data_IF_390411479652
#
_entry.id   IF_390411479652
#
_cell.length_a   1.000
_cell.length_b   1.000
_cell.length_c   1.000
_cell.angle_alpha   90.00
_cell.angle_beta   90.00
_cell.angle_gamma   90.00
#
_symmetry.space_group_name_H-M   'P 1'
#
loop_
_entity.id
_entity.type
_entity.pdbx_description
1 polymer ?
#
# COMPACT_ATOMS: atom_id res chain seq x y z
N UNK A 1 10.44 -10.05 15.22
CA UNK A 1 9.25 -10.05 14.79
C UNK A 1 8.09 -10.80 13.89
N UNK A 2 7.45 -11.21 13.74
CA UNK A 2 6.39 -12.08 12.98
C UNK A 2 5.67 -11.46 11.80
N UNK A 3 6.42 -11.13 11.00
CA UNK A 3 6.19 -10.18 9.57
C UNK A 3 4.99 -10.71 9.10
N UNK A 4 4.56 -11.78 9.27
CA UNK A 4 3.44 -13.02 8.12
C UNK A 4 2.38 -12.18 9.55
N UNK A 5 2.38 -12.09 10.46
CA UNK A 5 1.26 -12.00 11.64
C UNK A 5 1.13 -10.53 10.75
N UNK A 6 1.98 -9.47 11.10
CA UNK A 6 2.02 -7.88 10.80
C UNK A 6 1.56 -7.84 9.68
N UNK A 7 1.82 -8.78 9.03
CA UNK A 7 0.88 -7.94 7.36
C UNK A 7 -0.54 -8.61 7.39
N UNK A 8 -0.88 -9.41 8.05
CA UNK A 8 -2.20 -9.75 8.24
C UNK A 8 -2.84 -8.97 9.61
N UNK A 9 -2.62 -8.13 10.58
CA UNK A 9 -2.94 -7.36 11.28
C UNK A 9 -3.36 -6.11 10.55
N UNK A 10 -1.99 -5.98 9.22
CA UNK A 10 -2.35 -4.57 8.95
C UNK A 10 -3.44 -5.05 7.76
N UNK A 11 -4.19 -5.94 7.20
CA UNK A 11 -5.00 -6.01 6.18
C UNK A 11 -5.97 -6.17 6.92
N UNK A 12 -6.06 -6.64 8.35
CA UNK A 12 -7.14 -7.24 8.86
C UNK A 12 -7.84 -5.73 9.90
N UNK A 13 -7.09 -4.76 10.01
CA UNK A 13 -7.16 -3.84 10.81
C UNK A 13 -7.68 -2.52 9.92
N UNK A 14 -7.80 -3.23 8.30
CA UNK A 14 -8.62 -1.98 7.56
C UNK A 14 -8.19 -0.55 7.58
N UNK A 15 -7.43 -0.63 7.87
CA UNK A 15 -7.10 1.30 7.87
C UNK A 15 -5.83 1.45 6.58
N UNK A 16 -6.05 2.67 6.49
CA UNK A 16 -5.04 3.57 5.79
C UNK A 16 -3.58 3.68 6.18
N UNK A 17 -2.73 3.54 5.42
CA UNK A 17 -1.25 3.46 6.06
C UNK A 17 -0.88 4.91 5.45
N UNK A 18 -0.37 6.03 6.03
CA UNK A 18 0.20 6.94 5.55
C UNK A 18 1.67 7.35 5.39
N UNK A 19 2.11 7.38 4.47
CA UNK A 19 4.04 7.72 3.87
C UNK A 19 3.96 8.99 4.13
N UNK A 20 4.90 9.67 4.41
CA UNK A 20 5.39 10.90 4.07
C UNK A 20 6.98 10.48 3.44
N UNK A 21 6.95 10.64 2.23
CA UNK A 21 7.68 9.79 1.21
C UNK A 21 8.80 10.74 0.58
N UNK A 22 8.95 12.26 1.63
CA UNK A 22 9.97 13.09 1.44
C UNK A 22 9.29 14.71 1.97
N UNK A 23 9.90 15.71 0.66
CA UNK A 23 9.66 17.00 1.01
C UNK A 23 8.08 17.47 0.19
N UNK A 24 6.65 17.17 1.22
CA UNK A 24 5.56 17.82 0.48
C UNK A 24 5.10 16.39 -0.18
N UNK A 25 5.40 15.17 0.05
CA UNK A 25 5.04 13.97 -0.51
C UNK A 25 4.14 13.05 0.22
N UNK A 26 2.57 13.19 0.29
CA UNK A 26 2.09 12.52 0.73
C UNK A 26 1.29 11.61 0.19
N UNK A 27 1.56 10.18 0.43
CA UNK A 27 0.84 9.15 0.08
C UNK A 27 -0.25 8.22 1.00
N UNK A 28 -1.41 7.88 0.75
CA UNK A 28 -1.81 7.17 1.47
C UNK A 28 -2.32 5.50 0.65
N UNK A 29 -2.09 4.74 1.19
CA UNK A 29 -2.17 2.97 0.85
C UNK A 29 -2.50 2.68 1.63
N UNK A 30 -3.65 1.37 0.49
CA UNK A 30 -4.57 0.68 1.67
C UNK A 30 -3.91 -0.99 0.97
N UNK A 31 -3.73 -1.79 1.74
CA UNK A 31 -2.99 -2.81 1.58
C UNK A 31 -3.92 -3.87 1.94
N UNK A 32 -4.77 -4.90 0.73
CA UNK A 32 -5.60 -5.60 1.38
C UNK A 32 -5.73 -6.79 0.12
N UNK A 33 -5.91 -8.03 0.84
CA UNK A 33 -5.57 -9.67 -0.21
C UNK A 33 -6.71 -10.14 -1.27
N UNK A 34 -7.08 -10.31 -2.47
CA UNK A 34 -7.41 -10.35 -3.37
C UNK A 34 -7.36 -11.65 -4.25
N UNK A 35 -8.35 -12.82 -3.92
CA UNK A 35 -8.06 -13.76 -4.84
C UNK A 35 -6.30 -14.76 -4.21
N UNK A 36 -6.47 -14.48 -2.57
CA UNK A 36 -4.74 -14.63 -2.29
C UNK A 36 -3.36 -14.15 -2.86
N UNK A 37 -4.09 -12.83 -3.78
CA UNK A 37 -2.92 -12.14 -3.72
C UNK A 37 -3.02 -11.00 -3.46
N UNK A 38 -1.56 -10.09 -2.61
CA UNK A 38 -1.28 -8.97 -2.24
C UNK A 38 -2.03 -7.83 -3.23
N UNK A 39 -3.15 -6.64 -2.91
CA UNK A 39 -2.60 -5.37 -3.80
C UNK A 39 -3.16 -4.51 -2.55
N UNK A 40 -2.26 -3.56 -3.12
CA UNK A 40 -2.87 -1.63 -2.67
C UNK A 40 -3.70 -1.12 -3.84
N UNK A 41 -4.27 -0.24 -2.73
CA UNK A 41 -4.64 0.83 -3.64
C UNK A 41 -4.03 1.99 -3.17
N UNK A 42 -3.31 2.79 -4.30
CA UNK A 42 -2.55 3.71 -3.50
C UNK A 42 -2.97 5.37 -4.21
N UNK A 43 -2.61 6.58 -3.11
CA UNK A 43 -3.68 7.64 -3.45
C UNK A 43 -2.48 8.20 -3.01
N UNK A 44 -1.90 9.65 -3.98
CA UNK A 44 -1.30 10.43 -3.96
C UNK A 44 -1.54 11.89 -4.76
N UNK A 45 -0.76 12.94 -4.32
CA UNK A 45 -1.25 14.37 -5.06
C UNK A 45 -0.60 14.44 -6.38
N UNK A 46 0.43 13.31 -6.62
CA UNK A 46 1.13 13.24 -8.11
C UNK A 46 0.59 12.38 -8.82
N UNK A 47 -0.40 11.42 -8.68
CA UNK A 47 -1.24 10.32 -9.47
C UNK A 47 -2.60 11.42 -10.18
N UNK A 48 -2.65 10.81 -11.54
CA UNK A 48 -4.06 11.57 -11.84
C UNK A 48 -5.54 11.15 -11.40
N UNK A 49 -5.27 10.29 -10.73
CA UNK A 49 -6.06 9.63 -9.29
C UNK A 49 -6.06 8.66 -8.80
N UNK A 50 -6.74 7.60 -7.91
CA UNK A 50 -6.37 6.28 -7.27
C UNK A 50 -5.98 5.08 -8.23
N UNK A 51 -5.65 4.46 -7.31
CA UNK A 51 -4.64 3.21 -8.55
C UNK A 51 -4.74 2.18 -7.25
N UNK A 52 -4.99 1.42 -8.16
CA UNK A 52 -4.98 -0.24 -7.79
C UNK A 52 -3.67 -1.24 -8.56
N UNK A 53 -3.10 -1.30 -7.83
CA UNK A 53 -1.91 -2.26 -8.13
C UNK A 53 -1.52 -3.72 -7.27
N UNK A 54 -0.86 -4.14 -7.96
CA UNK A 54 -0.65 -6.03 -7.29
C UNK A 54 0.98 -5.64 -6.55
N UNK A 55 0.88 -6.41 -5.49
CA UNK A 55 1.97 -6.35 -4.71
C UNK A 55 2.88 -7.35 -5.51
N UNK A 56 4.62 -7.01 -6.04
CA UNK A 56 5.41 -7.88 -6.15
C UNK A 56 6.50 -8.10 -6.07
N UNK A 57 7.06 -7.59 -4.50
CA UNK A 57 7.87 -7.84 -4.01
C UNK A 57 7.65 -7.15 -2.43
N UNK A 58 7.97 -8.03 -1.07
CA UNK A 58 8.14 -7.81 -0.22
C UNK A 58 9.50 -7.59 -0.04
N UNK A 59 10.12 -6.03 0.73
CA UNK A 59 11.28 -6.21 1.70
C UNK A 59 11.43 -6.11 2.91
N UNK A 60 12.04 -6.75 3.96
CA UNK A 60 12.22 -6.44 5.15
C UNK A 60 13.81 -5.42 4.75
N UNK A 61 13.61 -3.99 5.60
CA UNK A 61 15.26 -3.55 5.76
C UNK A 61 15.92 -4.06 6.52
N UNK A 62 17.45 -3.83 6.67
CA UNK A 62 18.09 -4.10 7.98
C UNK A 62 17.65 -3.41 9.26
N UNK A 63 16.95 -2.14 9.02
CA UNK A 63 16.21 -1.21 10.26
C UNK A 63 14.76 -2.03 11.16
N UNK A 64 14.29 -3.18 10.33
CA UNK A 64 12.83 -3.78 10.57
C UNK A 64 12.20 -3.20 9.54
N UNK A 65 12.12 -2.62 8.86
CA UNK A 65 11.15 -1.49 7.85
C UNK A 65 10.18 -2.67 7.06
N UNK A 66 9.14 -2.36 6.69
CA UNK A 66 8.10 -3.37 5.91
C UNK A 66 8.41 -2.03 4.46
N UNK A 67 8.65 -2.68 3.42
CA UNK A 67 8.55 -2.07 2.17
C UNK A 67 7.65 -3.19 1.09
N UNK A 68 7.00 -2.39 0.61
CA UNK A 68 5.61 -3.69 -0.48
C UNK A 68 6.63 -2.57 -1.69
N UNK A 69 6.75 -3.23 -2.97
CA UNK A 69 7.07 -2.85 -3.76
C UNK A 69 5.78 -3.16 -5.07
N UNK A 70 5.64 -2.26 -5.83
CA UNK A 70 4.07 -2.44 -7.55
C UNK A 70 5.05 -2.04 -8.52
N UNK A 71 4.73 -2.80 -9.47
CA UNK A 71 4.74 -2.33 -11.05
C UNK A 71 4.05 -1.39 -11.09
N UNK A 72 4.68 -0.20 -11.61
CA UNK A 72 3.74 0.26 -12.46
C UNK A 72 3.04 0.29 -13.97
N UNK A 73 3.37 -0.46 -14.49
CA UNK A 73 3.03 -1.08 -15.89
C UNK A 73 1.66 -1.92 -15.50
N UNK A 74 1.41 -2.63 -14.42
CA UNK A 74 -0.01 -3.25 -14.18
C UNK A 74 -1.17 -2.39 -13.18
N UNK A 75 -0.96 -1.06 -12.91
CA UNK A 75 -1.27 -0.01 -12.43
C UNK A 75 -2.77 -0.15 -13.32
N UNK A 76 -3.64 -0.23 -12.23
CA UNK A 76 -5.39 0.42 -12.85
C UNK A 76 -5.58 1.70 -12.32
N UNK A 77 -6.06 2.70 -13.33
CA UNK A 77 -6.35 3.63 -12.32
C UNK A 77 -7.98 3.53 -12.12
N UNK A 78 -8.37 4.01 -11.04
CA UNK A 78 -9.71 3.34 -10.35
C UNK A 78 -10.30 4.45 -11.30
N UNK A 79 -11.82 4.25 -11.09
CA UNK A 79 -13.03 5.24 -11.59
C UNK A 79 -14.01 5.12 -10.67
N UNK A 80 -14.52 6.36 -10.15
CA UNK A 80 -15.80 6.59 -8.92
C UNK A 80 -16.92 4.76 -9.43
N UNK A 81 -17.00 4.51 -10.49
CA UNK A 81 -17.89 3.57 -11.29
C UNK A 81 -17.42 2.26 -10.60
N UNK A 82 -15.90 1.74 -10.41
CA UNK A 82 -15.51 0.84 -10.02
C UNK A 82 -15.80 0.30 -8.40
N UNK A 83 -16.58 1.15 -7.64
CA UNK A 83 -16.70 0.99 -6.08
C UNK A 83 -17.22 -0.44 -5.91
N UNK A 84 -17.85 -1.20 -6.83
CA UNK A 84 -18.43 -2.16 -6.13
C UNK A 84 -17.40 -3.36 -6.22
N UNK A 85 -16.47 -3.49 -7.04
CA UNK A 85 -15.24 -4.14 -6.89
C UNK A 85 -14.60 -4.17 -5.64
N UNK A 86 -14.46 -3.06 -4.89
CA UNK A 86 -13.53 -2.31 -3.60
C UNK A 86 -14.40 -2.37 -2.29
N UNK A 87 -16.04 -2.55 -2.17
CA UNK A 87 -16.71 -2.22 -1.14
C UNK A 87 -16.33 -2.91 0.28
N UNK A 88 -15.68 -4.21 0.39
CA UNK A 88 -15.29 -5.01 1.47
C UNK A 88 -14.26 -4.06 1.93
N UNK A 89 -13.34 -3.40 0.97
CA UNK A 89 -11.94 -2.94 1.60
C UNK A 89 -11.91 -1.38 1.52
N UNK A 90 -12.73 -0.86 0.89
CA UNK A 90 -13.24 1.02 0.98
C UNK A 90 -14.62 0.99 1.16
N UNK A 91 -15.50 1.55 2.35
CA UNK A 91 -16.53 2.29 2.34
C UNK A 91 -16.59 3.31 1.34
N UNK A 92 -17.95 3.61 1.20
CA UNK A 92 -18.22 4.46 -0.39
C UNK A 92 -17.85 5.54 0.38
N UNK A 93 -17.91 6.34 1.71
CA UNK A 93 -17.70 7.95 1.82
C UNK A 93 -16.12 8.03 1.95
N UNK A 94 -15.35 6.69 1.88
CA UNK A 94 -13.63 6.67 2.04
C UNK A 94 -13.32 6.87 0.23
N UNK A 95 -14.47 6.09 -0.71
CA UNK A 95 -14.39 5.65 -1.76
C UNK A 95 -14.47 6.86 -2.88
N UNK A 96 -15.41 8.02 -2.71
CA UNK A 96 -15.92 9.13 -2.94
C UNK A 96 -15.11 10.44 -2.43
N UNK A 97 -14.24 10.74 -1.54
CA UNK A 97 -12.95 11.08 -0.74
C UNK A 97 -11.64 10.65 -1.89
N UNK A 98 -11.72 9.35 -2.64
CA UNK A 98 -10.65 9.40 -3.43
C UNK A 98 -10.27 10.30 -4.41
N UNK A 99 -11.55 10.45 -5.39
CA UNK A 99 -11.49 11.57 -6.48
C UNK A 99 -11.76 12.55 -6.47
N UNK A 100 -11.56 13.43 -5.48
CA UNK A 100 -11.80 14.57 -5.01
C UNK A 100 -10.62 15.67 -5.25
N UNK A 101 -9.31 15.15 -5.52
CA UNK A 101 -8.26 15.62 -5.94
C UNK A 101 -7.27 16.53 -4.53
N UNK A 102 -8.31 16.18 -3.47
CA UNK A 102 -7.56 15.81 -2.47
C UNK A 102 -7.42 14.85 -1.31
N UNK A 103 -6.95 13.49 -1.82
CA UNK A 103 -7.46 12.29 -1.13
C UNK A 103 -6.98 12.09 0.33
N UNK A 104 -5.79 12.71 -0.11
CA UNK A 104 -4.56 12.34 1.24
C UNK A 104 -4.96 13.28 2.64
N UNK A 105 -5.64 14.09 2.18
CA UNK A 105 -6.01 15.38 3.22
C UNK A 105 -7.55 14.95 3.99
N UNK A 106 -7.99 13.96 2.68
CA UNK A 106 -9.56 13.89 3.22
C UNK A 106 -9.81 12.71 4.15
N UNK A 107 -8.60 11.31 3.61
CA UNK A 107 -8.41 10.43 4.63
C UNK A 107 -7.99 10.60 5.82
N UNK A 108 -7.05 11.81 5.93
CA UNK A 108 -6.51 12.13 7.07
C UNK A 108 -7.72 12.67 7.89
N UNK A 109 -8.78 13.62 7.54
CA UNK A 109 -9.47 14.68 8.31
C UNK A 109 -10.58 13.25 8.39
N UNK A 110 -11.00 12.50 7.87
CA UNK A 110 -11.65 10.90 8.72
C UNK A 110 -11.89 10.38 9.50
N UNK A 111 -10.09 10.26 9.82
CA UNK A 111 -9.53 9.22 10.75
C UNK A 111 -9.82 8.19 10.49
N UNK A 112 -9.46 7.92 9.34
CA UNK A 112 -9.51 6.45 8.81
C UNK A 112 -8.44 5.80 8.37
N UNK A 113 -6.77 6.49 8.35
CA UNK A 113 -5.55 6.44 8.68
C UNK A 113 -4.95 5.88 10.01
N UNK A 114 -4.55 4.86 9.80
CA UNK A 114 -3.39 4.11 11.06
C UNK A 114 -2.65 5.27 11.92
N UNK A 115 -2.34 5.14 12.61
CA UNK A 115 -1.60 6.11 13.67
C UNK A 115 0.20 5.29 14.06
N UNK A 116 0.14 4.26 13.40
CA UNK A 116 1.38 3.06 13.09
C UNK A 116 1.80 3.50 12.19
N UNK A 117 3.14 3.29 12.00
CA UNK A 117 3.66 2.66 10.68
C UNK A 117 3.75 1.27 10.26
N UNK A 118 2.97 1.35 9.61
CA UNK A 118 2.49 0.15 8.77
C UNK A 118 3.38 -0.67 7.84
N UNK A 119 3.58 0.33 6.74
CA UNK A 119 4.60 -0.19 5.37
C UNK A 119 4.77 1.10 4.63
N UNK A 120 5.72 1.02 3.95
CA UNK A 120 6.01 1.92 2.77
C UNK A 120 6.12 1.28 1.80
N UNK A 121 5.93 2.12 0.63
CA UNK A 121 5.09 1.75 -0.83
C UNK A 121 6.37 2.34 -1.73
N UNK A 122 6.84 1.78 -2.75
CA UNK A 122 7.88 2.14 -3.52
C UNK A 122 7.66 1.62 -5.50
N UNK A 123 8.02 2.39 -6.31
CA UNK A 123 7.68 1.67 -7.39
C UNK A 123 8.59 0.64 -7.45
N UNK A 124 8.91 -0.83 -8.58
CA UNK A 124 9.56 -1.79 -8.57
C UNK A 124 11.26 -1.26 -8.94
N UNK A 125 11.22 -0.35 -10.09
CA UNK A 125 12.61 0.20 -10.28
C UNK A 125 13.05 1.18 -8.98
N UNK A 126 12.63 1.37 -7.77
CA UNK A 126 13.19 1.46 -6.28
C UNK A 126 13.87 0.39 -5.58
N UNK A 127 13.79 -0.71 -5.95
CA UNK A 127 14.24 -1.58 -5.38
C UNK A 127 16.03 -1.61 -5.71
N UNK A 128 16.31 -1.23 -6.27
CA UNK A 128 18.37 -1.42 -6.59
C UNK A 128 18.78 -0.17 -5.33
N UNK A 129 17.65 0.28 -4.92
CA UNK A 129 18.48 1.08 -3.49
C UNK A 129 18.49 0.49 -2.17
N UNK A 130 18.04 -0.64 -2.40
CA UNK A 130 18.05 -1.22 -1.40
C UNK A 130 19.26 -2.71 -1.32
N UNK A 131 20.11 -2.75 -2.32
CA UNK A 131 20.61 -3.68 -2.57
C UNK A 131 22.06 -3.96 -1.30
N UNK A 132 21.95 -4.94 -0.47
CA UNK A 132 22.60 -4.87 0.56
C UNK A 132 22.40 -4.16 2.20
N UNK A 133 21.05 -3.86 1.90
CA UNK A 133 20.34 -3.29 2.72
C UNK A 133 19.13 -3.82 3.22
N UNK A 134 19.32 -5.10 3.24
CA UNK A 134 18.02 -5.75 3.84
C UNK A 134 17.90 -7.18 4.00
N UNK A 135 17.07 -7.79 4.51
CA UNK A 135 17.21 -9.45 4.67
C UNK A 135 16.59 -10.01 3.71
N UNK A 136 17.41 -10.76 3.12
CA UNK A 136 16.98 -11.23 1.91
C UNK A 136 16.19 -12.40 2.12
N UNK A 137 16.93 -13.35 3.24
CA UNK A 137 16.20 -14.54 3.54
C UNK A 137 14.62 -14.75 4.17
N UNK A 138 14.30 -13.51 4.48
CA UNK A 138 13.28 -13.02 5.26
C UNK A 138 12.41 -12.36 4.27
N UNK A 139 12.46 -11.95 3.48
CA UNK A 139 12.42 -10.93 2.40
C UNK A 139 11.44 -12.18 1.61
N UNK A 140 12.35 -13.22 0.99
CA UNK A 140 11.94 -14.12 0.09
C UNK A 140 10.78 -15.52 0.65
N UNK A 141 10.78 -15.20 2.20
CA UNK A 141 10.24 -16.01 2.67
C UNK A 141 8.29 -15.19 2.60
N UNK A 142 8.34 -14.12 2.73
CA UNK A 142 7.53 -13.36 3.02
C UNK A 142 6.84 -13.55 1.60
N UNK A 143 7.98 -13.33 0.08
CA UNK A 143 7.46 -13.15 -0.69
C UNK A 143 6.64 -14.83 -1.75
N UNK A 144 7.21 -15.75 -0.80
CA UNK A 144 6.46 -16.97 -1.28
C UNK A 144 5.73 -17.30 -0.51
N UNK A 145 5.43 -17.03 0.76
CA UNK A 145 4.11 -17.04 1.41
C UNK A 145 2.81 -16.24 0.99
N UNK A 146 3.10 -14.91 0.57
CA UNK A 146 2.31 -14.11 -0.31
C UNK A 146 1.82 -14.34 -1.32
N UNK A 147 3.04 -15.22 -2.35
CA UNK A 147 2.93 -15.68 -3.90
C UNK A 147 3.43 -14.21 -4.44
N UNK A 148 3.18 -13.53 -4.07
CA UNK A 148 4.45 -12.42 -4.88
C UNK A 148 5.59 -12.21 -5.87
#
# INVERSE_FOLDING_TARGET
MDWKKRIKDIIDNNKWVKNDTGVWKVQCAKLFEDNNTLRLILVTDELEGPVSTQVEKIIVTNNEDLVLFYDERFNSILKEEDYDKFSKVVDKKQWDALFTGEATKNLVAMDVVGSEDGFYVEPHEGINKFTGNYNESLSEELDKYFNV
#
